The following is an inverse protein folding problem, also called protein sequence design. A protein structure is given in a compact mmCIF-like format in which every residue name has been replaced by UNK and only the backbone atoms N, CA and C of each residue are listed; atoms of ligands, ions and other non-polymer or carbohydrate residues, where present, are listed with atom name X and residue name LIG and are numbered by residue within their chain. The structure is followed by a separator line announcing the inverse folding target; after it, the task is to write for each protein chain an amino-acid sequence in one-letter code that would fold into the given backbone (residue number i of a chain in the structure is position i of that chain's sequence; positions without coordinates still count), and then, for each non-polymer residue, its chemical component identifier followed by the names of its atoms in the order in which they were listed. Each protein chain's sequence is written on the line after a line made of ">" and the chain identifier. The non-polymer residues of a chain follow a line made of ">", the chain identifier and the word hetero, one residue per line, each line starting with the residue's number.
data_IF_748895014193
#
_entry.id   IF_748895014193
#
_cell.length_a   1.000
_cell.length_b   1.000
_cell.length_c   1.000
_cell.angle_alpha   90.00
_cell.angle_beta   90.00
_cell.angle_gamma   90.00
#
_symmetry.space_group_name_H-M   'P 1'
#
loop_
_entity.id
_entity.type
_entity.pdbx_description
1 polymer ?
#
# COMPACT_ATOMS: atom_id res chain seq x y z
N UNK A 1 -0.40 4.55 -7.19
CA UNK A 1 -0.70 3.94 -6.34
C UNK A 1 -0.17 2.41 -6.59
N UNK A 2 0.06 1.53 -6.70
CA UNK A 2 0.54 -0.07 -6.63
C UNK A 2 -0.20 -0.92 -5.40
N UNK A 3 -1.35 -1.17 -5.77
CA UNK A 3 -1.51 -2.26 -5.34
C UNK A 3 -1.21 -3.93 -5.19
N UNK A 4 -0.63 -4.33 -4.07
CA UNK A 4 0.22 -5.73 -4.00
C UNK A 4 -0.56 -6.60 -3.06
N UNK A 5 -1.82 -6.21 -2.65
CA UNK A 5 -2.30 -7.48 -2.32
C UNK A 5 -3.53 -8.29 -3.34
N UNK A 6 -3.08 -9.79 -3.30
CA UNK A 6 -4.01 -10.67 -4.39
C UNK A 6 -5.27 -10.49 -4.22
N UNK A 7 -6.07 -9.52 -3.23
CA UNK A 7 -7.44 -8.76 -3.02
C UNK A 7 -7.84 -7.25 -4.00
N UNK A 8 -6.46 -6.75 -4.81
CA UNK A 8 -6.65 -6.13 -5.66
C UNK A 8 -7.80 -4.90 -5.20
N UNK A 9 -7.95 -4.58 -3.92
CA UNK A 9 -8.79 -3.50 -3.44
C UNK A 9 -8.48 -1.64 -3.13
N UNK A 10 -7.03 -2.10 -3.08
CA UNK A 10 -5.88 -0.77 -2.84
C UNK A 10 -6.32 0.50 -3.49
N UNK A 11 -6.76 0.34 -4.67
CA UNK A 11 -6.88 1.45 -5.65
C UNK A 11 -8.47 1.83 -5.66
N UNK A 12 -9.38 0.85 -5.23
CA UNK A 12 -10.83 1.09 -5.23
C UNK A 12 -11.46 2.43 -4.69
N UNK A 13 -11.18 2.94 -3.81
CA UNK A 13 -11.80 4.57 -3.29
C UNK A 13 -10.66 5.43 -4.35
N UNK A 14 -10.31 5.20 -5.24
CA UNK A 14 -9.43 6.31 -5.50
C UNK A 14 -10.13 6.19 -7.04
N UNK A 15 -10.66 5.22 -7.84
CA UNK A 15 -11.25 4.82 -9.24
C UNK A 15 -12.17 4.24 -8.88
N UNK A 16 -13.54 4.58 -7.74
CA UNK A 16 -14.38 3.89 -7.68
C UNK A 16 -15.08 2.87 -8.17
N UNK A 17 -14.07 1.65 -8.48
CA UNK A 17 -14.21 0.72 -8.84
C UNK A 17 -13.15 -0.17 -9.12
N UNK A 18 -13.48 -1.49 -8.78
CA UNK A 18 -12.41 -2.44 -8.54
C UNK A 18 -11.57 -2.47 -10.25
N UNK A 19 -10.16 -2.01 -10.46
CA UNK A 19 -9.86 -2.29 -11.97
C UNK A 19 -9.57 -4.12 -12.16
N UNK A 20 -9.06 -3.90 -13.44
CA UNK A 20 -8.36 -5.39 -13.51
C UNK A 20 -6.76 -5.94 -13.41
N UNK A 21 -6.33 -6.38 -12.77
CA UNK A 21 -4.98 -6.49 -11.99
C UNK A 21 -4.02 -6.91 -13.42
N UNK A 22 -2.91 -6.56 -13.06
CA UNK A 22 -1.63 -6.88 -14.18
C UNK A 22 -1.73 -8.12 -14.82
N UNK A 23 -1.98 -9.26 -13.78
CA UNK A 23 -1.84 -10.54 -13.95
C UNK A 23 -3.01 -11.02 -14.38
N UNK A 24 -4.13 -10.49 -14.78
CA UNK A 24 -5.09 -11.03 -15.13
C UNK A 24 -5.36 -10.23 -16.81
N UNK A 25 -4.04 -9.11 -16.74
CA UNK A 25 -4.28 -8.39 -18.36
C UNK A 25 -3.34 -9.43 -18.85
N UNK A 26 -1.62 -9.59 -18.19
CA UNK A 26 -1.11 -10.86 -19.06
C UNK A 26 -1.64 -12.04 -19.16
N UNK A 27 -2.44 -12.50 -18.49
CA UNK A 27 -2.86 -14.14 -19.12
C UNK A 27 -3.83 -14.03 -20.47
N UNK A 28 -4.55 -12.64 -20.54
CA UNK A 28 -4.83 -12.15 -21.65
C UNK A 28 -4.58 -12.30 -22.81
N UNK A 29 -3.06 -11.82 -23.05
CA UNK A 29 -1.88 -12.02 -23.94
C UNK A 29 -0.78 -13.06 -23.87
N UNK A 30 -1.45 -14.06 -23.52
CA UNK A 30 -0.40 -15.03 -23.06
C UNK A 30 0.55 -14.83 -22.29
N UNK A 31 0.50 -13.91 -21.68
CA UNK A 31 2.22 -13.04 -20.91
C UNK A 31 3.06 -12.50 -21.82
N UNK A 32 2.36 -12.55 -23.45
CA UNK A 32 3.29 -11.16 -24.07
C UNK A 32 3.15 -9.94 -23.76
N UNK A 33 4.25 -9.44 -22.23
CA UNK A 33 3.86 -7.91 -21.77
C UNK A 33 4.13 -7.06 -22.92
N UNK A 34 5.00 -7.29 -23.83
CA UNK A 34 5.44 -6.43 -24.96
C UNK A 34 4.46 -5.83 -25.95
N UNK A 35 3.26 -6.44 -25.98
CA UNK A 35 1.80 -6.07 -26.48
C UNK A 35 1.07 -5.15 -25.23
N UNK A 36 1.29 -4.92 -24.41
CA UNK A 36 0.23 -4.36 -23.41
C UNK A 36 1.32 -2.89 -23.53
N UNK A 37 0.22 -1.57 -23.91
CA UNK A 37 0.31 -0.11 -23.17
C UNK A 37 -0.02 0.20 -21.98
N UNK A 38 0.21 1.21 -21.35
CA UNK A 38 0.40 1.94 -20.29
C UNK A 38 -1.05 1.91 -19.81
N UNK A 39 -2.01 2.46 -20.92
CA UNK A 39 -3.59 1.89 -20.77
C UNK A 39 -4.15 1.05 -20.99
N UNK A 40 -3.23 0.23 -20.78
CA UNK A 40 -4.29 -1.29 -20.64
C UNK A 40 -4.13 -1.87 -19.08
N UNK A 41 -3.10 -1.15 -18.21
CA UNK A 41 -2.82 -1.72 -16.92
C UNK A 41 -3.09 -0.47 -15.99
N UNK A 42 -2.71 0.94 -16.20
CA UNK A 42 -2.56 1.99 -15.31
C UNK A 42 -3.78 2.66 -15.63
N UNK A 43 -4.55 3.24 -14.43
CA UNK A 43 -5.91 3.38 -14.55
C UNK A 43 -6.02 5.01 -13.81
N UNK A 44 -6.20 6.19 -14.41
CA UNK A 44 -6.53 7.36 -13.80
C UNK A 44 -7.49 7.40 -12.59
N UNK A 45 -7.21 7.75 -10.78
CA UNK A 45 -8.06 7.93 -9.93
C UNK A 45 -8.09 8.99 -9.61
N UNK A 46 -8.63 9.70 -8.24
CA UNK A 46 -9.12 10.75 -8.03
C UNK A 46 -8.13 12.10 -7.92
N UNK A 47 -8.58 12.72 -8.72
CA UNK A 47 -7.55 14.33 -8.28
C UNK A 47 -5.78 13.79 -9.73
N UNK A 48 -6.46 12.80 -10.56
CA UNK A 48 -5.00 12.40 -11.30
C UNK A 48 -4.10 11.32 -11.00
N UNK A 49 -4.60 10.67 -9.50
CA UNK A 49 -3.42 9.25 -9.03
C UNK A 49 -3.63 8.53 -10.16
N UNK A 50 -2.25 8.00 -10.54
CA UNK A 50 -1.92 7.04 -11.29
C UNK A 50 -2.48 5.64 -10.42
N UNK A 51 -3.24 4.19 -10.87
CA UNK A 51 -3.61 3.48 -10.07
C UNK A 51 -3.62 2.07 -10.79
N UNK A 52 -2.82 1.35 -10.30
CA UNK A 52 -2.22 -0.01 -10.93
C UNK A 52 -2.19 -1.33 -9.66
N UNK A 53 -3.38 -1.82 -10.04
CA UNK A 53 -3.48 -3.72 -8.98
C UNK A 53 -2.71 -4.53 -9.67
N UNK A 54 -1.41 -5.32 -8.86
CA UNK A 54 -0.80 -6.09 -9.26
C UNK A 54 -1.58 -7.28 -9.64
N UNK A 55 -2.46 -7.55 -8.53
CA UNK A 55 -3.56 -9.30 -8.48
C UNK A 55 -2.40 -9.61 -7.55
N UNK A 56 -3.20 -11.19 -7.75
CA UNK A 56 -1.99 -12.33 -7.22
C UNK A 56 -2.47 -13.65 -8.55
N UNK A 57 -1.54 -14.88 -7.91
CA UNK A 57 -1.43 -15.96 -8.28
C UNK A 57 -2.74 -16.56 -7.90
N UNK A 58 -3.52 -17.64 -9.23
CA UNK A 58 -4.34 -18.38 -8.36
C UNK A 58 -3.84 -19.46 -7.43
N UNK A 59 -4.57 -18.91 -6.33
CA UNK A 59 -4.82 -20.21 -5.40
C UNK A 59 -4.05 -21.81 -5.63
N UNK A 60 -2.59 -21.39 -4.76
CA UNK A 60 -2.02 -22.55 -5.36
C UNK A 60 -0.98 -22.67 -6.38
N UNK A 61 -0.79 -21.74 -7.20
CA UNK A 61 0.02 -21.99 -8.32
C UNK A 61 0.88 -20.59 -8.31
N UNK A 62 1.38 -20.06 -7.21
CA UNK A 62 2.78 -19.36 -7.70
C UNK A 62 3.03 -18.31 -6.51
N UNK A 63 3.73 -17.59 -6.56
CA UNK A 63 4.26 -16.55 -5.38
C UNK A 63 3.95 -14.83 -5.91
N UNK A 64 3.35 -14.40 -5.15
CA UNK A 64 2.85 -13.27 -5.23
C UNK A 64 4.14 -12.01 -5.75
N UNK A 65 5.43 -12.12 -5.18
CA UNK A 65 6.02 -11.49 -5.52
C UNK A 65 6.68 -11.72 -7.03
N UNK A 66 6.31 -12.43 -7.20
CA UNK A 66 6.72 -12.53 -9.13
C UNK A 66 5.88 -11.68 -9.71
N UNK A 67 3.86 -11.61 -9.78
CA UNK A 67 3.22 -10.68 -10.05
C UNK A 67 3.69 -8.80 -9.61
N UNK A 68 4.33 -9.08 -8.66
CA UNK A 68 5.01 -7.79 -8.24
C UNK A 68 5.68 -7.16 -9.09
N UNK A 69 6.60 -7.96 -8.82
CA UNK A 69 7.99 -8.21 -10.09
C UNK A 69 7.75 -7.73 -11.67
N UNK A 70 6.62 -8.56 -12.05
CA UNK A 70 6.57 -8.18 -13.39
C UNK A 70 5.27 -6.94 -13.48
N UNK A 71 4.54 -6.51 -12.67
CA UNK A 71 3.89 -5.05 -12.95
C UNK A 71 5.40 -4.10 -12.55
N UNK A 72 6.30 -3.94 -11.65
CA UNK A 72 7.38 -3.01 -11.76
C UNK A 72 8.01 -2.93 -12.87
N UNK A 73 8.26 -4.11 -13.84
CA UNK A 73 9.26 -4.42 -14.97
C UNK A 73 8.10 -3.19 -15.66
N UNK A 74 7.14 -4.15 -16.46
CA UNK A 74 6.34 -3.21 -16.84
C UNK A 74 6.25 -1.64 -16.92
N UNK A 75 6.17 -1.12 -15.62
CA UNK A 75 6.04 0.53 -15.17
C UNK A 75 7.05 1.07 -15.72
N UNK A 76 8.37 0.67 -15.20
CA UNK A 76 9.68 0.33 -15.56
C UNK A 76 9.99 0.80 -17.27
N UNK A 77 9.73 -0.55 -18.05
CA UNK A 77 9.47 -0.18 -19.59
C UNK A 77 8.94 0.99 -20.50
N UNK A 78 8.10 1.61 -19.50
CA UNK A 78 7.10 1.90 -19.89
C UNK A 78 7.41 3.52 -19.53
N UNK A 79 8.37 3.57 -19.08
CA UNK A 79 8.83 4.89 -18.34
C UNK A 79 8.23 5.38 -16.87
N UNK A 80 6.96 5.09 -16.62
CA UNK A 80 5.64 5.10 -15.85
C UNK A 80 6.28 5.57 -14.34
N UNK A 81 7.10 5.35 -13.99
CA UNK A 81 8.28 5.29 -12.27
C UNK A 81 9.00 6.73 -12.79
N UNK A 82 9.32 6.78 -13.71
CA UNK A 82 10.37 8.12 -13.86
C UNK A 82 9.56 9.69 -13.75
N UNK A 83 8.23 9.53 -14.48
CA UNK A 83 7.11 10.18 -15.02
C UNK A 83 6.80 11.08 -13.49
N UNK A 84 6.66 10.39 -12.24
CA UNK A 84 6.02 9.98 -11.14
C UNK A 84 6.54 10.61 -9.68
N UNK A 85 6.25 11.54 -9.16
CA UNK A 85 6.59 12.51 -8.11
C UNK A 85 7.04 11.52 -6.95
N UNK A 86 5.84 10.46 -6.43
CA UNK A 86 5.84 9.58 -5.49
C UNK A 86 5.00 8.64 -5.72
N UNK A 87 5.67 7.15 -5.58
CA UNK A 87 5.20 6.09 -5.88
C UNK A 87 4.95 5.27 -4.78
N UNK A 88 3.46 4.81 -4.32
CA UNK A 88 3.47 4.53 -2.83
C UNK A 88 3.26 2.84 -3.56
N UNK A 89 3.67 2.00 -2.84
CA UNK A 89 3.04 0.37 -2.32
C UNK A 89 2.66 -0.15 -1.78
N UNK A 90 1.07 -0.14 -1.62
CA UNK A 90 0.51 -0.66 -0.68
C UNK A 90 0.48 -2.36 -0.63
N UNK A 91 1.08 -2.42 0.41
CA UNK A 91 2.02 -4.22 0.62
C UNK A 91 1.39 -4.59 1.76
N UNK A 92 1.07 -5.99 1.36
CA UNK A 92 0.61 -6.27 2.67
C UNK A 92 1.24 -7.02 3.85
N UNK A 93 0.65 -7.11 5.04
CA UNK A 93 1.57 -7.45 6.20
C UNK A 93 2.09 -9.09 6.37
N UNK A 94 2.33 -9.77 5.32
CA UNK A 94 3.01 -11.11 5.69
C UNK A 94 4.46 -10.94 5.32
N UNK A 95 4.78 -11.20 5.86
CA UNK A 95 7.06 -11.41 5.79
C UNK A 95 7.07 -11.71 5.46
N UNK A 96 6.41 -13.02 5.36
CA UNK A 96 7.22 -14.55 4.55
C UNK A 96 7.16 -14.29 2.96
N UNK A 97 6.11 -13.66 2.55
CA UNK A 97 5.74 -14.00 0.98
C UNK A 97 6.36 -12.82 0.61
N UNK A 98 6.97 -13.54 -0.97
CA UNK A 98 7.43 -12.75 -2.02
C UNK A 98 6.77 -11.66 -2.43
N UNK A 99 5.78 -11.27 -2.24
CA UNK A 99 4.58 -10.12 -2.18
C UNK A 99 5.29 -9.13 -1.34
N UNK A 100 5.27 -9.35 -0.28
CA UNK A 100 6.15 -8.08 0.70
C UNK A 100 7.53 -7.80 0.33
N UNK A 101 8.42 -8.67 -0.15
CA UNK A 101 10.04 -8.78 -0.32
C UNK A 101 10.01 -7.69 -1.55
N UNK A 102 9.29 -8.01 -2.97
CA UNK A 102 9.47 -7.26 -4.29
C UNK A 102 9.67 -5.68 -3.51
N UNK A 103 8.40 -5.34 -3.52
CA UNK A 103 8.20 -3.71 -3.22
C UNK A 103 9.49 -3.12 -2.42
N UNK A 104 9.67 -4.35 -1.59
CA UNK A 104 10.97 -3.03 -1.08
C UNK A 104 12.43 -3.05 -1.71
N UNK A 105 12.80 -3.54 -2.63
CA UNK A 105 13.58 -3.82 -3.44
C UNK A 105 13.85 -2.24 -4.19
N UNK A 106 12.42 -1.93 -4.43
CA UNK A 106 12.37 -0.30 -5.27
C UNK A 106 11.44 0.94 -4.42
N UNK A 107 11.73 0.27 -3.21
CA UNK A 107 11.25 1.72 -2.08
C UNK A 107 12.65 2.39 -1.75
N UNK A 108 12.66 3.80 -1.44
CA UNK A 108 13.35 4.41 -0.64
C UNK A 108 12.92 4.30 0.86
N UNK A 109 11.50 4.59 1.35
CA UNK A 109 10.98 4.43 2.39
C UNK A 109 10.64 3.00 2.85
N UNK A 110 9.98 2.78 3.98
CA UNK A 110 8.68 1.65 4.70
C UNK A 110 8.13 2.61 5.61
N UNK A 111 6.70 2.36 5.78
CA UNK A 111 6.26 3.24 6.81
C UNK A 111 5.63 1.82 7.07
N UNK A 112 5.09 1.82 8.30
CA UNK A 112 4.26 0.68 8.61
C UNK A 112 3.26 0.89 9.14
N UNK A 113 1.95 0.40 9.02
CA UNK A 113 0.94 0.71 9.69
C UNK A 113 0.09 -0.36 10.36
N UNK A 114 -0.06 0.07 11.63
CA UNK A 114 -0.74 -0.94 12.63
C UNK A 114 -1.58 -0.25 13.42
N UNK A 115 -2.33 -1.21 14.16
CA UNK A 115 -3.25 -0.52 14.93
C UNK A 115 -3.25 -0.69 16.50
N UNK A 116 -3.82 -0.25 17.56
CA UNK A 116 -3.48 0.11 18.77
C UNK A 116 -3.75 -1.17 19.47
N UNK A 117 -3.37 -2.59 19.10
CA UNK A 117 -3.64 -3.64 20.40
C UNK A 117 -2.60 -4.57 19.51
N UNK A 118 -2.75 -5.51 20.82
CA UNK A 118 -1.35 -6.72 20.72
C UNK A 118 -0.67 -7.36 19.30
N UNK A 119 -1.70 -7.64 19.42
CA UNK A 119 -1.33 -8.60 17.63
C UNK A 119 -0.87 -7.79 16.56
N UNK A 120 -1.51 -6.44 16.30
CA UNK A 120 -1.19 -5.56 15.43
C UNK A 120 0.33 -5.37 15.64
N UNK A 121 0.64 -4.61 16.56
CA UNK A 121 2.08 -4.26 17.20
C UNK A 121 3.00 -5.51 17.10
N UNK A 122 2.62 -6.61 17.67
CA UNK A 122 3.42 -8.15 17.15
C UNK A 122 4.15 -8.00 15.80
N UNK A 123 3.11 -7.95 14.59
CA UNK A 123 3.30 -8.33 13.57
C UNK A 123 3.88 -6.70 13.38
N UNK A 124 4.22 -5.72 13.69
CA UNK A 124 4.45 -4.80 13.19
C UNK A 124 5.92 -4.82 13.66
N UNK A 125 6.30 -5.74 15.07
CA UNK A 125 7.76 -5.82 15.08
C UNK A 125 8.60 -6.96 14.45
N UNK A 126 7.65 -7.83 13.80
CA UNK A 126 7.83 -8.94 12.71
C UNK A 126 8.29 -8.29 11.51
N UNK A 127 7.34 -6.70 11.36
CA UNK A 127 7.65 -6.43 9.65
C UNK A 127 9.36 -5.68 10.01
N UNK A 128 9.19 -4.77 11.00
CA UNK A 128 10.32 -4.16 11.81
C UNK A 128 11.49 -4.73 11.17
N UNK A 129 11.48 -5.94 11.87
CA UNK A 129 12.89 -6.73 11.61
C UNK A 129 13.18 -7.34 10.66
N UNK A 130 11.79 -7.44 9.32
CA UNK A 130 11.94 -8.28 8.11
C UNK A 130 12.75 -6.67 7.45
N UNK A 131 12.04 -6.12 7.73
CA UNK A 131 12.39 -4.53 6.62
C UNK A 131 14.21 -4.37 7.13
N UNK A 132 14.43 -4.19 8.37
CA UNK A 132 15.77 -4.21 8.59
C UNK A 132 17.03 -5.12 8.46
N UNK A 133 16.34 -6.39 8.15
CA UNK A 133 17.29 -7.10 7.58
C UNK A 133 17.92 -7.61 6.35
N UNK A 134 16.50 -6.76 4.90
CA UNK A 134 16.30 -6.27 3.90
C UNK A 134 17.45 -5.45 3.54
N UNK A 135 17.15 -4.06 4.83
CA UNK A 135 17.68 -2.89 4.60
C UNK A 135 18.99 -2.89 4.14
N UNK A 136 20.11 -3.93 4.81
CA UNK A 136 21.47 -4.59 4.27
C UNK A 136 21.68 -4.98 2.67
N UNK A 137 20.72 -5.11 2.14
CA UNK A 137 20.22 -5.16 0.28
C UNK A 137 19.84 -4.34 -0.06
N UNK A 138 19.06 -3.83 0.37
CA UNK A 138 18.17 -2.41 -0.73
C UNK A 138 18.45 -1.39 0.02
N UNK A 139 18.08 -0.52 -1.07
CA UNK A 139 18.02 0.94 -0.34
C UNK A 139 16.58 1.42 0.56
N UNK A 140 15.73 0.55 0.92
CA UNK A 140 15.10 0.78 1.96
C UNK A 140 15.04 1.06 3.22
N UNK A 141 14.96 2.45 3.82
CA UNK A 141 14.83 2.62 5.40
C UNK A 141 13.39 2.86 5.98
N UNK A 142 13.39 1.83 7.17
CA UNK A 142 12.22 2.58 8.12
C UNK A 142 11.91 3.97 8.42
N UNK A 143 10.50 4.43 7.55
CA UNK A 143 10.59 5.89 8.21
C UNK A 143 9.87 6.27 9.88
N UNK A 144 8.66 5.35 9.64
CA UNK A 144 7.82 4.93 11.03
C UNK A 144 6.90 4.35 11.04
N UNK A 145 5.94 4.86 12.06
CA UNK A 145 4.67 3.74 11.70
C UNK A 145 3.73 4.93 12.07
N UNK A 146 2.31 4.56 11.63
CA UNK A 146 0.97 5.27 11.46
C UNK A 146 0.16 4.01 12.31
N UNK A 147 -0.52 4.78 13.26
CA UNK A 147 -1.02 4.00 14.46
C UNK A 147 -3.07 4.57 13.30
N UNK A 148 -3.37 3.19 12.95
CA UNK A 148 -4.77 3.26 12.15
C UNK A 148 -5.99 2.67 12.93
N UNK A 149 -7.03 3.15 12.33
CA UNK A 149 -8.17 2.66 13.03
C UNK A 149 -8.06 2.54 14.44
N UNK A 150 -7.55 3.10 15.34
CA UNK A 150 -7.66 3.15 16.84
C UNK A 150 -8.04 4.54 17.59
N UNK A 151 -8.76 4.46 18.63
CA UNK A 151 -9.12 5.29 19.37
C UNK A 151 -7.51 6.39 20.69
N UNK A 152 -6.97 4.97 20.88
CA UNK A 152 -6.27 6.30 21.29
C UNK A 152 -4.53 4.97 20.82
N UNK A 153 -3.65 5.84 21.57
CA UNK A 153 -2.03 5.35 20.86
C UNK A 153 -0.84 5.07 21.76
N UNK A 154 -1.97 4.52 22.91
CA UNK A 154 -0.92 4.43 24.51
C UNK A 154 0.18 2.93 24.23
N UNK A 155 -0.27 2.32 23.95
CA UNK A 155 0.31 0.65 23.17
C UNK A 155 1.43 0.83 22.43
N UNK A 156 1.34 1.55 21.29
CA UNK A 156 1.80 2.04 20.25
C UNK A 156 2.87 2.95 20.37
N UNK A 157 2.42 3.98 21.43
CA UNK A 157 3.39 4.70 21.95
C UNK A 157 4.38 4.32 23.03
N UNK A 158 3.75 3.22 23.72
CA UNK A 158 4.91 3.20 24.48
C UNK A 158 6.06 2.22 23.68
N UNK A 159 5.52 0.81 22.98
CA UNK A 159 5.89 0.16 22.18
C UNK A 159 7.18 1.47 21.35
N UNK A 160 6.72 2.17 20.63
CA UNK A 160 7.89 2.80 19.79
C UNK A 160 9.11 3.78 21.15
N UNK A 161 8.47 4.04 22.26
CA UNK A 161 9.60 4.46 23.13
C UNK A 161 10.34 3.62 23.44
N UNK A 162 10.34 2.01 23.40
CA UNK A 162 10.94 0.82 24.18
C UNK A 162 11.90 0.61 22.62
N UNK A 163 11.58 0.83 21.61
CA UNK A 163 12.13 0.02 20.50
C UNK A 163 13.09 0.91 19.85
N UNK A 164 12.97 2.64 20.64
CA UNK A 164 13.83 3.27 19.66
C UNK A 164 12.94 4.05 17.72
N UNK A 165 11.84 3.76 17.96
CA UNK A 165 10.87 3.69 16.39
C UNK A 165 9.66 4.62 16.84
N UNK A 166 9.27 5.63 15.71
CA UNK A 166 8.57 6.47 15.66
C UNK A 166 7.45 6.51 15.05
N UNK A 167 6.19 6.94 15.64
CA UNK A 167 4.94 7.24 15.36
C UNK A 167 4.96 8.55 14.39
N UNK A 168 4.80 8.35 13.34
CA UNK A 168 4.71 10.00 12.51
C UNK A 168 2.83 9.87 12.02
N UNK A 169 2.03 9.03 12.13
CA UNK A 169 0.69 9.82 12.78
C UNK A 169 -0.21 8.97 13.14
N UNK A 170 -1.18 9.53 13.66
CA UNK A 170 -2.40 8.62 13.86
C UNK A 170 -3.94 8.85 13.01
N UNK A 171 -4.06 7.63 13.07
CA UNK A 171 -5.43 8.07 11.80
C UNK A 171 -6.33 7.22 12.85
N UNK A 172 -7.84 7.67 13.87
CA UNK A 172 -8.67 7.50 14.31
C UNK A 172 -9.52 6.45 13.87
N UNK A 173 -10.19 5.75 14.09
CA UNK A 173 -11.53 4.94 13.67
C UNK A 173 -12.80 5.98 13.44
N UNK A 174 -12.89 6.39 12.23
CA UNK A 174 -14.17 7.34 11.95
C UNK A 174 -14.86 6.92 11.27
N UNK A 175 -15.86 6.96 11.45
CA UNK A 175 -17.03 6.12 10.45
C UNK A 175 -17.07 6.98 9.08
N UNK A 176 -16.61 7.80 9.05
CA UNK A 176 -16.37 8.56 7.82
C UNK A 176 -15.69 7.35 6.39
N UNK A 177 -14.12 6.80 7.31
CA UNK A 177 -13.08 6.29 6.60
C UNK A 177 -14.00 4.99 6.08
N UNK A 178 -15.13 4.28 7.10
CA UNK A 178 -16.33 3.25 6.25
C UNK A 178 -17.41 3.60 5.40
N UNK A 179 -17.66 4.75 5.60
CA UNK A 179 -18.38 5.69 4.91
C UNK A 179 -18.25 5.66 2.93
N UNK A 180 -16.96 6.76 2.99
CA UNK A 180 -16.46 6.47 2.01
C UNK A 180 -16.22 5.52 1.38
N UNK A 181 -15.77 4.14 1.69
CA UNK A 181 -15.68 3.23 1.16
C UNK A 181 -17.06 2.52 0.46
N UNK A 182 -17.70 2.86 1.02
CA UNK A 182 -19.11 1.73 0.91
C UNK A 182 -19.87 2.77 -0.60
N UNK A 183 -19.44 4.28 -0.18
CA UNK A 183 -19.86 5.28 -1.38
C UNK A 183 -18.62 5.18 -2.34
N UNK A 184 -17.72 4.27 -2.42
CA UNK A 184 -16.41 4.18 -3.69
C UNK A 184 -15.79 5.34 -3.63
N UNK A 185 -15.42 6.22 -2.82
CA UNK A 185 -15.01 7.61 -2.95
C UNK A 185 -14.11 7.37 -1.89
N UNK A 186 -13.22 8.86 -2.32
CA UNK A 186 -12.08 8.88 -1.41
C UNK A 186 -12.75 10.17 -0.08
N UNK A 187 -12.11 10.17 1.05
CA UNK A 187 -12.69 11.05 1.71
C UNK A 187 -12.41 12.31 1.23
N UNK A 188 -11.84 13.36 0.58
CA UNK A 188 -11.65 14.17 -0.18
C UNK A 188 -13.22 14.59 -0.96
N UNK A 189 -13.99 13.65 -1.21
CA UNK A 189 -15.00 13.32 -2.12
C UNK A 189 -16.12 13.68 -1.28
N UNK A 190 -15.89 13.17 0.22
CA UNK A 190 -17.05 13.23 1.04
C UNK A 190 -17.69 14.56 1.68
N UNK A 191 -16.94 15.87 0.84
CA UNK A 191 -17.44 16.88 1.93
C UNK A 191 -17.00 17.20 2.72
N UNK A 192 -17.63 18.82 3.33
CA UNK A 192 -17.06 19.35 4.61
C UNK A 192 -17.80 18.98 5.73
N UNK A 193 -17.22 17.33 5.96
CA UNK A 193 -17.30 16.46 7.21
C UNK A 193 -16.14 17.03 7.97
N UNK A 194 -16.98 17.63 9.43
CA UNK A 194 -16.02 18.39 10.82
C UNK A 194 -15.15 17.25 10.90
N UNK A 195 -15.48 16.05 10.84
CA UNK A 195 -14.75 14.24 11.32
C UNK A 195 -13.24 14.46 10.12
N UNK A 196 -13.39 14.78 9.17
CA UNK A 196 -12.35 14.46 7.86
C UNK A 196 -11.54 15.99 8.29
N UNK A 197 -11.94 16.83 8.74
CA UNK A 197 -10.77 17.62 8.81
C UNK A 197 -10.42 17.50 10.15
N UNK A 198 -10.89 16.93 11.06
CA UNK A 198 -9.90 17.09 12.23
C UNK A 198 -8.64 15.45 11.82
N UNK A 199 -9.12 14.47 10.83
CA UNK A 199 -8.54 13.58 10.87
C UNK A 199 -7.36 14.08 9.73
N UNK A 200 -6.83 14.50 9.00
CA UNK A 200 -6.34 15.48 8.90
C UNK A 200 -5.07 16.60 9.48
N UNK A 201 -6.01 17.23 10.17
CA UNK A 201 -4.72 17.83 10.82
C UNK A 201 -4.00 17.50 12.10
N UNK A 202 -4.82 15.61 12.38
CA UNK A 202 -3.36 14.96 12.65
C UNK A 202 -2.46 14.40 12.17
N UNK A 203 -2.39 14.68 10.98
CA UNK A 203 -1.05 14.10 9.93
C UNK A 203 -0.02 14.90 10.35
N UNK A 204 -0.51 16.46 10.63
CA UNK A 204 0.20 17.32 10.02
C UNK A 204 1.24 18.28 11.48
N UNK A 205 0.62 17.56 12.48
CA UNK A 205 1.72 17.39 13.78
C UNK A 205 2.72 16.13 14.05
#
# INVERSE_FOLDING_TARGET
>A
QIGCDPKHDSTFTLTGRLVPTVIDILKEVDFHAEELRPDDFVYEGFNGVKCVEAGGPPAGTGCGGYVVGQTVKLLKQNHMLEETDVVIFDVLGDVVCGGFAAPLQHADRAIIVTANDFDSIYAMNRIIAAVQAKSKNYNVRLAGCIANRSRDTDEVDRYCKEVGFKRVAHLPDLDAIRKSRLKKKTLFEMGDDKEIELSLIHISE
#
